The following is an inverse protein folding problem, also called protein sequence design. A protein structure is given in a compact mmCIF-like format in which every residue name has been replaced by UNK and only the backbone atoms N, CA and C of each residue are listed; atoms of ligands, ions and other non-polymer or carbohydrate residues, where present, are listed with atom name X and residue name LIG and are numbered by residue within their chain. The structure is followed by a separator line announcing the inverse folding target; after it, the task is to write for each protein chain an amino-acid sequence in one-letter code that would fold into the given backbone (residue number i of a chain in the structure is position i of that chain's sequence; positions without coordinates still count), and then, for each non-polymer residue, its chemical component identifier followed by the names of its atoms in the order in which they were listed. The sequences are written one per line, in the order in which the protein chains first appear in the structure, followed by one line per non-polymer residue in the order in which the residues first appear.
data_IF_800928103763
#
_entry.id   IF_800928103763
#
_cell.length_a   1.000
_cell.length_b   1.000
_cell.length_c   1.000
_cell.angle_alpha   90.00
_cell.angle_beta   90.00
_cell.angle_gamma   90.00
#
_symmetry.space_group_name_H-M   'P 1'
#
loop_
_entity.id
_entity.type
_entity.pdbx_description
1 polymer ?
#
# COMPACT_ATOMS: atom_id res chain seq x y z
N UNK A 1 11.14 7.17 4.66
CA UNK A 1 10.60 5.91 4.12
C UNK A 1 10.43 6.32 3.02
N UNK A 2 10.80 4.76 2.28
CA UNK A 2 10.86 5.20 0.55
C UNK A 2 9.39 5.65 -0.16
N UNK A 3 8.31 5.06 -0.23
CA UNK A 3 6.99 4.80 -0.19
C UNK A 3 6.70 6.37 -0.53
N UNK A 4 6.42 6.80 1.19
CA UNK A 4 6.08 7.76 1.13
C UNK A 4 6.75 9.15 0.57
N UNK A 5 8.30 9.04 0.83
CA UNK A 5 8.89 9.77 0.15
C UNK A 5 8.71 10.13 -1.62
N UNK A 6 8.50 9.15 -2.01
CA UNK A 6 8.10 8.61 -3.49
C UNK A 6 6.73 9.66 -3.97
N UNK A 7 5.19 9.29 -3.18
CA UNK A 7 3.96 9.65 -3.48
C UNK A 7 4.26 11.27 -2.70
N UNK A 8 5.11 12.05 -2.01
CA UNK A 8 4.98 12.83 -1.40
C UNK A 8 5.62 13.52 -2.59
N UNK A 9 7.04 13.41 -3.42
CA UNK A 9 7.33 13.57 -4.35
C UNK A 9 6.97 14.30 -5.77
N UNK A 10 5.82 13.05 -5.98
CA UNK A 10 5.00 12.68 -6.98
C UNK A 10 3.90 14.10 -7.00
N UNK A 11 3.07 14.20 -5.52
CA UNK A 11 2.38 14.78 -5.36
C UNK A 11 2.15 16.54 -4.96
N UNK A 12 3.89 17.04 -4.77
CA UNK A 12 5.10 18.06 -5.13
C UNK A 12 4.57 18.75 -3.21
N UNK A 13 4.74 17.77 -2.30
CA UNK A 13 4.73 17.86 -1.08
C UNK A 13 6.51 18.31 -0.92
N UNK A 14 6.83 19.46 0.01
CA UNK A 14 7.70 20.05 0.18
C UNK A 14 8.63 18.85 0.77
N UNK A 15 10.06 18.52 1.23
CA UNK A 15 10.45 18.06 2.28
C UNK A 15 10.66 17.98 3.69
N UNK A 16 10.20 18.93 3.88
CA UNK A 16 9.72 19.67 5.52
C UNK A 16 9.00 19.09 6.19
N UNK A 17 7.67 18.85 5.04
CA UNK A 17 6.30 18.79 5.87
C UNK A 17 6.11 16.84 5.31
N UNK A 18 7.15 16.21 5.02
CA UNK A 18 6.53 15.22 4.78
C UNK A 18 6.98 14.21 5.97
N UNK A 19 7.69 14.69 7.11
CA UNK A 19 7.39 14.00 8.30
C UNK A 19 6.30 14.54 9.46
N UNK A 20 5.47 14.71 8.89
CA UNK A 20 3.95 15.76 9.36
C UNK A 20 2.65 14.95 8.60
N UNK A 21 2.89 14.82 7.21
CA UNK A 21 2.18 14.14 6.34
C UNK A 21 2.15 12.58 6.71
N UNK A 22 3.48 12.00 6.92
CA UNK A 22 3.96 10.36 7.57
C UNK A 22 3.24 10.35 8.99
N UNK A 23 3.14 11.05 9.64
CA UNK A 23 1.80 11.03 11.16
C UNK A 23 0.48 11.47 10.44
N UNK A 24 0.09 11.93 10.28
CA UNK A 24 -1.34 12.15 10.29
C UNK A 24 -1.61 11.16 9.09
N UNK A 25 -0.78 10.45 8.32
CA UNK A 25 -1.78 8.97 7.38
C UNK A 25 -0.95 7.74 8.16
N UNK A 26 -0.48 7.68 9.52
CA UNK A 26 -0.35 6.79 10.47
C UNK A 26 -1.51 6.79 11.28
N UNK A 27 -2.12 8.02 11.73
CA UNK A 27 -3.00 8.15 12.21
C UNK A 27 -4.17 8.01 11.56
N UNK A 28 -4.58 8.03 10.71
CA UNK A 28 -5.37 8.20 9.76
C UNK A 28 -5.41 6.28 9.55
N UNK A 29 -4.46 5.71 9.67
CA UNK A 29 -4.74 4.56 8.63
C UNK A 29 -4.72 3.37 10.34
N UNK A 30 -4.06 3.47 10.82
CA UNK A 30 -3.28 3.48 12.35
C UNK A 30 -4.39 3.35 13.27
N UNK A 31 -5.86 4.26 13.35
CA UNK A 31 -5.93 4.83 14.58
C UNK A 31 -6.81 4.06 15.13
N UNK A 32 -7.18 2.57 15.44
CA UNK A 32 -7.46 1.73 15.96
C UNK A 32 -6.48 1.58 17.12
N UNK A 33 -5.07 1.19 16.69
CA UNK A 33 -4.11 1.08 17.89
C UNK A 33 -3.55 2.40 18.46
N UNK A 34 -3.98 2.18 19.86
CA UNK A 34 -3.26 2.84 20.69
C UNK A 34 -1.86 3.72 20.95
N UNK A 35 -0.86 3.38 19.33
CA UNK A 35 0.10 4.07 19.16
C UNK A 35 -0.44 5.69 18.33
N UNK A 36 -1.17 5.05 17.43
CA UNK A 36 -1.52 5.94 15.95
C UNK A 36 -2.80 6.93 16.53
N UNK A 37 -3.10 7.17 18.04
CA UNK A 37 -4.25 7.55 18.68
C UNK A 37 -5.17 7.03 19.31
N UNK A 38 -5.37 5.75 18.78
CA UNK A 38 -6.58 4.43 19.30
C UNK A 38 -8.12 5.12 19.09
N UNK A 39 -8.22 6.31 18.62
CA UNK A 39 -9.90 6.95 19.30
C UNK A 39 -10.11 7.57 17.32
N UNK A 40 -11.69 7.54 17.40
CA UNK A 40 -12.01 8.13 16.00
C UNK A 40 -12.03 9.16 16.05
N UNK A 41 -11.97 10.07 16.83
CA UNK A 41 -11.14 11.46 16.85
C UNK A 41 -10.05 11.83 16.35
N UNK A 42 -8.87 10.82 16.85
CA UNK A 42 -7.65 11.17 16.12
C UNK A 42 -7.75 11.29 14.86
N UNK A 43 -8.78 10.12 14.17
CA UNK A 43 -8.85 9.44 13.25
C UNK A 43 -9.51 10.80 12.13
N UNK A 44 -10.33 11.40 12.51
CA UNK A 44 -10.92 11.97 12.42
C UNK A 44 -10.19 13.42 11.75
N UNK A 45 -9.40 13.81 12.62
CA UNK A 45 -8.61 15.07 12.78
C UNK A 45 -7.38 14.87 11.83
N UNK A 46 -6.98 13.78 11.58
CA UNK A 46 -5.99 13.22 10.80
C UNK A 46 -6.19 13.35 9.08
N UNK A 47 -7.88 13.16 9.25
CA UNK A 47 -8.55 13.04 7.69
C UNK A 47 -8.48 14.69 7.29
N UNK A 48 -8.98 15.62 8.27
CA UNK A 48 -9.20 16.96 7.99
C UNK A 48 -8.07 17.57 7.50
N UNK A 49 -7.08 17.32 8.83
CA UNK A 49 -5.49 17.89 8.41
C UNK A 49 -4.67 18.01 7.10
N UNK A 50 -5.39 15.99 6.69
CA UNK A 50 -5.27 16.01 5.22
C UNK A 50 -5.54 16.38 4.42
N UNK A 51 -7.08 17.02 4.04
CA UNK A 51 -7.85 17.02 2.89
C UNK A 51 -7.27 19.09 3.65
N UNK A 52 -7.39 19.87 3.93
CA UNK A 52 -6.86 21.01 4.28
C UNK A 52 -5.44 20.99 3.62
N UNK A 53 -4.68 20.70 4.22
CA UNK A 53 -2.74 20.48 2.85
C UNK A 53 -3.64 20.19 1.84
N UNK A 54 -3.64 18.98 1.41
CA UNK A 54 -4.58 19.18 -0.27
C UNK A 54 -5.08 20.53 -0.81
N UNK A 55 -6.06 21.10 -0.20
CA UNK A 55 -6.55 22.30 -0.88
C UNK A 55 -5.66 23.51 -0.55
N UNK A 56 -4.91 23.72 0.19
CA UNK A 56 -3.73 24.42 0.50
C UNK A 56 -3.06 24.34 -1.04
N UNK A 57 -2.33 23.01 -0.88
CA UNK A 57 -1.41 22.93 -1.71
C UNK A 57 -1.64 23.18 -3.46
N UNK A 58 -3.25 22.54 -3.47
CA UNK A 58 -3.82 22.88 -5.01
C UNK A 58 -4.43 24.68 -5.18
N UNK A 59 -3.96 25.59 -4.40
CA UNK A 59 -4.41 27.23 -3.97
C UNK A 59 -2.77 27.34 -4.79
N UNK A 60 -1.54 26.84 -4.24
CA UNK A 60 -0.66 27.52 -4.53
C UNK A 60 -0.21 26.84 -5.55
N UNK A 61 -0.70 25.57 -6.48
CA UNK A 61 0.03 25.43 -7.85
C UNK A 61 -1.56 25.76 -8.98
N UNK A 62 -2.51 26.26 -8.23
CA UNK A 62 -3.24 27.26 -9.35
C UNK A 62 -2.75 28.15 -9.44
N UNK A 63 -1.65 28.90 -9.03
CA UNK A 63 -1.18 30.44 -9.09
C UNK A 63 0.33 30.08 -9.43
N UNK A 64 0.76 29.12 -9.19
CA UNK A 64 2.01 28.61 -9.55
C UNK A 64 1.86 27.14 -9.93
N UNK A 65 2.05 26.74 -11.26
CA UNK A 65 1.83 25.44 -11.61
C UNK A 65 3.16 25.04 -11.77
N UNK A 66 3.68 23.65 -11.07
CA UNK A 66 4.68 22.94 -10.80
C UNK A 66 4.64 21.31 -11.72
N UNK A 67 6.08 20.87 -11.68
CA UNK A 67 5.42 19.41 -12.75
C UNK A 67 5.94 18.61 -11.47
N UNK A 68 4.14 18.73 -11.20
CA UNK A 68 3.91 17.65 -10.36
C UNK A 68 2.39 16.63 -10.31
N UNK A 69 1.86 15.67 -9.70
CA UNK A 69 0.82 15.47 -9.89
C UNK A 69 -0.98 16.48 -8.78
N UNK A 70 -0.21 17.40 -8.17
CA UNK A 70 -1.20 18.36 -7.39
C UNK A 70 -1.38 18.96 -8.91
N UNK A 71 -0.64 20.05 -9.43
CA UNK A 71 -0.81 20.54 -10.56
C UNK A 71 -2.16 20.24 -11.71
N UNK A 72 -1.44 18.69 -11.91
CA UNK A 72 -2.52 17.89 -12.91
C UNK A 72 -3.85 17.74 -12.69
N UNK A 73 -3.72 17.85 -11.24
CA UNK A 73 -5.09 17.34 -10.82
C UNK A 73 -6.30 19.14 -11.04
N UNK A 74 -5.49 19.96 -10.70
CA UNK A 74 -6.07 21.50 -10.28
C UNK A 74 -6.26 21.99 -11.91
N UNK A 75 -5.66 21.30 -12.41
CA UNK A 75 -5.85 21.75 -13.99
C UNK A 75 -6.42 20.58 -14.84
N UNK A 76 -6.64 19.56 -14.79
CA UNK A 76 -7.72 18.33 -15.26
C UNK A 76 -9.00 18.82 -15.77
N UNK A 77 -9.28 18.27 -16.94
CA UNK A 77 -10.61 18.52 -17.13
C UNK A 77 -11.15 16.79 -17.95
N UNK A 78 -12.20 16.47 -17.31
CA UNK A 78 -13.20 15.00 -17.65
C UNK A 78 -14.02 15.86 -18.28
N UNK A 79 -14.48 15.04 -19.72
CA UNK A 79 -16.07 15.57 -20.14
C UNK A 79 -16.01 17.16 -20.68
N UNK A 80 -14.66 17.70 -20.76
CA UNK A 80 -14.88 19.28 -20.27
C UNK A 80 -15.62 20.08 -18.78
N UNK A 81 -15.23 19.15 -17.87
CA UNK A 81 -15.50 19.90 -16.56
C UNK A 81 -14.32 19.61 -15.73
N UNK A 82 -13.63 20.88 -14.96
CA UNK A 82 -12.57 20.64 -14.02
C UNK A 82 -12.88 19.84 -12.64
N UNK A 83 -12.32 19.39 -12.17
CA UNK A 83 -11.94 19.23 -10.83
C UNK A 83 -12.95 19.90 -9.94
N UNK A 84 -14.14 19.99 -9.38
CA UNK A 84 -14.75 20.51 -7.74
C UNK A 84 -14.02 20.95 -7.11
N UNK A 85 -13.89 22.45 -6.53
CA UNK A 85 -12.73 22.13 -5.43
C UNK A 85 -12.84 21.56 -4.30
N UNK A 86 -14.20 21.25 -3.88
CA UNK A 86 -14.31 20.55 -3.07
C UNK A 86 -13.64 18.93 -2.70
N UNK A 87 -13.30 18.52 -3.83
CA UNK A 87 -13.34 17.32 -4.08
C UNK A 87 -11.54 16.95 -3.81
N UNK A 88 -10.79 18.04 -4.08
CA UNK A 88 -9.19 18.05 -4.49
C UNK A 88 -8.71 17.89 -3.15
N UNK A 89 -9.20 18.30 -1.95
CA UNK A 89 -9.00 17.88 -0.46
C UNK A 89 -8.92 16.34 -0.31
N UNK A 90 -10.37 15.34 -0.53
CA UNK A 90 -10.39 14.31 -0.64
C UNK A 90 -9.51 13.33 -1.59
N UNK A 91 -9.35 14.08 -2.87
CA UNK A 91 -8.47 13.20 -3.45
C UNK A 91 -6.94 13.03 -3.61
N UNK A 92 -6.53 14.52 -2.83
CA UNK A 92 -5.16 14.51 -2.17
C UNK A 92 -5.27 13.07 -1.54
N UNK A 93 -6.01 13.21 -0.02
CA UNK A 93 -5.52 12.89 1.12
C UNK A 93 -5.51 11.11 0.80
N UNK A 94 -6.81 10.89 -0.47
CA UNK A 94 -6.90 9.13 -1.08
C UNK A 94 -5.46 9.02 -1.63
N UNK A 95 -4.63 9.42 -2.58
CA UNK A 95 -3.40 9.27 -2.88
C UNK A 95 -2.21 9.40 -1.92
N UNK A 96 -1.75 10.19 -1.06
CA UNK A 96 -1.02 10.22 -0.17
C UNK A 96 -1.10 9.27 1.22
N UNK A 97 -2.55 9.20 1.24
CA UNK A 97 -2.73 7.87 1.96
C UNK A 97 -2.45 6.43 1.67
N UNK A 98 -2.87 5.98 0.01
CA UNK A 98 -2.68 4.53 -0.59
C UNK A 98 -1.45 4.50 -0.83
N UNK A 99 -0.76 5.68 -1.34
CA UNK A 99 0.52 5.42 -1.76
C UNK A 99 1.73 5.30 -0.63
N UNK A 100 1.27 5.53 0.94
CA UNK A 100 2.21 5.56 1.59
C UNK A 100 1.84 4.05 2.32
N UNK A 101 0.67 3.73 2.97
CA UNK A 101 0.67 2.79 4.02
C UNK A 101 0.64 1.29 3.26
N UNK A 102 0.42 0.93 1.73
CA UNK A 102 0.28 -0.27 1.27
C UNK A 102 1.21 -0.60 0.68
N UNK A 103 2.16 -0.06 0.18
CA UNK A 103 3.97 -0.62 -0.65
C UNK A 103 4.57 -0.83 1.10
N UNK A 104 5.00 0.30 1.80
CA UNK A 104 5.82 -0.35 3.13
C UNK A 104 4.99 -1.53 3.86
N UNK A 105 3.97 -1.60 3.62
CA UNK A 105 3.42 -2.69 4.19
C UNK A 105 3.99 -4.66 3.88
N UNK A 106 3.96 -4.38 2.51
CA UNK A 106 4.22 -5.07 1.73
C UNK A 106 5.71 -5.19 1.47
N UNK A 107 6.66 -4.14 1.55
CA UNK A 107 7.83 -4.30 1.46
C UNK A 107 7.90 -5.20 3.23
N UNK A 108 7.74 -4.51 3.88
CA UNK A 108 7.48 -5.08 5.14
C UNK A 108 7.68 -6.75 5.62
N UNK A 109 6.62 -7.14 5.30
CA UNK A 109 6.21 -8.67 4.73
C UNK A 109 6.97 -9.08 4.03
N UNK A 110 7.20 -8.48 3.07
CA UNK A 110 8.43 -9.01 2.18
C UNK A 110 10.09 -9.58 2.77
N UNK A 111 10.79 -8.44 3.16
CA UNK A 111 11.51 -8.83 4.09
C UNK A 111 11.61 -9.82 5.31
N UNK A 112 10.01 -9.85 6.12
CA UNK A 112 10.00 -10.83 6.92
C UNK A 112 9.66 -12.27 6.66
N UNK A 113 9.07 -12.16 4.91
CA UNK A 113 8.85 -13.56 3.77
C UNK A 113 10.20 -14.26 3.91
N UNK A 114 11.37 -13.41 3.20
CA UNK A 114 12.82 -13.80 2.82
C UNK A 114 13.43 -13.90 4.01
N UNK A 115 13.22 -13.44 4.92
CA UNK A 115 13.79 -13.96 6.87
C UNK A 115 13.29 -15.45 7.00
N UNK A 116 12.04 -15.70 6.84
CA UNK A 116 11.35 -17.42 7.38
C UNK A 116 12.02 -18.45 5.90
N UNK A 117 12.27 -17.92 4.89
CA UNK A 117 11.73 -18.76 3.48
C UNK A 117 13.31 -18.62 2.82
N UNK A 118 15.16 -18.50 3.38
CA UNK A 118 15.98 -18.27 2.92
C UNK A 118 16.57 -18.94 1.42
N UNK A 119 15.91 -20.23 1.13
CA UNK A 119 15.86 -20.34 -0.02
C UNK A 119 15.10 -20.13 -1.00
N UNK A 120 14.06 -19.48 -1.12
CA UNK A 120 13.56 -18.34 -1.83
C UNK A 120 14.68 -16.99 -1.70
N UNK A 121 14.58 -16.52 -0.96
CA UNK A 121 15.91 -15.43 -0.92
C UNK A 121 17.13 -15.83 -1.83
N UNK A 122 17.49 -17.18 -1.31
CA UNK A 122 18.94 -17.30 -2.35
C UNK A 122 18.77 -17.41 -3.87
N UNK A 123 17.09 -17.49 -4.13
CA UNK A 123 16.53 -17.92 -5.24
C UNK A 123 16.92 -16.77 -6.11
N UNK A 124 16.05 -15.61 -5.39
CA UNK A 124 16.04 -14.22 -5.88
C UNK A 124 17.72 -13.80 -6.16
N UNK A 125 18.28 -13.93 -4.82
CA UNK A 125 20.25 -13.56 -5.20
C UNK A 125 20.49 -14.15 -6.66
N UNK A 126 20.67 -15.14 -6.63
CA UNK A 126 21.02 -15.54 -7.57
C UNK A 126 20.76 -15.37 -9.50
N UNK A 127 19.15 -14.62 -9.29
CA UNK A 127 18.63 -13.78 -10.39
C UNK A 127 17.67 -12.84 -9.89
N UNK A 128 18.78 -11.80 -9.54
CA UNK A 128 17.55 -10.70 -9.17
C UNK A 128 16.70 -9.83 -10.04
N UNK A 129 17.31 -10.06 -11.12
CA UNK A 129 16.47 -9.17 -12.56
C UNK A 129 15.25 -10.06 -13.02
N UNK A 130 15.64 -11.10 -13.00
CA UNK A 130 14.75 -12.70 -13.66
C UNK A 130 13.65 -12.65 -12.77
N UNK A 131 13.70 -12.85 -11.43
CA UNK A 131 13.18 -12.98 -10.14
C UNK A 131 11.85 -11.61 -10.10
N UNK A 132 12.44 -10.66 -9.91
CA UNK A 132 11.61 -9.40 -9.69
C UNK A 132 10.32 -9.24 -9.67
N UNK A 133 9.97 -9.56 -11.40
CA UNK A 133 8.29 -9.56 -11.30
C UNK A 133 7.38 -10.08 -10.71
N UNK A 134 7.63 -11.66 -10.75
CA UNK A 134 7.42 -12.54 -9.89
C UNK A 134 7.41 -12.50 -8.23
N UNK A 135 8.60 -12.42 -8.03
CA UNK A 135 8.58 -12.18 -6.13
C UNK A 135 7.67 -10.94 -6.09
N UNK A 136 7.80 -9.57 -6.84
CA UNK A 136 7.03 -8.46 -6.19
C UNK A 136 5.67 -8.87 -6.13
N UNK A 137 4.85 -9.64 -7.20
CA UNK A 137 3.66 -10.33 -6.78
C UNK A 137 3.65 -11.05 -5.91
N UNK A 138 4.11 -12.13 -5.74
CA UNK A 138 4.16 -12.92 -4.15
C UNK A 138 4.35 -12.19 -3.47
N UNK A 139 5.41 -11.10 -2.80
CA UNK A 139 5.35 -10.66 -1.66
C UNK A 139 3.68 -9.83 -1.49
N UNK A 140 3.02 -9.16 -2.66
CA UNK A 140 2.16 -8.43 -2.82
C UNK A 140 0.93 -9.13 -2.30
N UNK A 141 0.51 -11.12 -2.66
CA UNK A 141 -0.02 -11.82 -2.55
C UNK A 141 0.14 -12.30 -0.95
N UNK A 142 1.33 -12.04 -0.30
CA UNK A 142 1.75 -12.63 0.79
C UNK A 142 1.43 -12.05 2.02
N UNK A 143 1.92 -10.20 1.74
CA UNK A 143 1.71 -9.08 2.80
C UNK A 143 -0.22 -9.29 2.69
N UNK A 144 -0.75 -8.98 1.67
CA UNK A 144 -2.05 -8.32 1.71
C UNK A 144 -2.33 -6.93 2.67
N UNK A 145 -1.53 -5.76 1.54
CA UNK A 145 -1.34 -4.98 3.06
C UNK A 145 -3.00 -4.56 3.30
N UNK A 146 -3.63 -4.29 2.28
CA UNK A 146 -5.42 -4.28 2.53
C UNK A 146 -6.30 -5.60 2.87
N UNK A 147 -6.79 -5.86 3.91
CA UNK A 147 -7.34 -6.98 4.51
C UNK A 147 -8.82 -7.24 3.76
N UNK A 148 -9.42 -6.10 3.35
CA UNK A 148 -10.33 -6.44 3.13
C UNK A 148 -10.67 -5.48 2.54
N UNK A 149 -11.58 -4.80 1.77
CA UNK A 149 -12.85 -3.08 1.01
C UNK A 149 -14.35 -4.17 1.18
N UNK A 150 -14.88 -2.67 1.70
CA UNK A 150 -16.38 -3.02 1.68
C UNK A 150 -17.29 -2.74 0.58
N UNK A 151 -18.56 -3.74 -0.16
CA UNK A 151 -19.35 -3.16 -0.98
C UNK A 151 -20.81 -3.17 -0.31
N UNK A 152 -22.08 -2.72 -0.75
CA UNK A 152 -23.33 -1.98 -0.55
C UNK A 152 -23.95 -2.84 -1.49
N UNK A 153 -25.09 -3.53 -1.11
CA UNK A 153 -25.80 -4.41 -2.05
C UNK A 153 -26.82 -3.59 -2.61
N UNK A 154 -26.73 -3.67 -3.85
CA UNK A 154 -27.57 -2.85 -4.16
C UNK A 154 -29.04 -2.88 -4.63
N UNK A 155 -29.00 -4.38 -4.70
CA UNK A 155 -30.81 -4.93 -4.89
C UNK A 155 -30.73 -6.41 -4.18
N UNK A 156 -31.86 -6.92 -3.92
CA UNK A 156 -31.73 -8.36 -3.29
C UNK A 156 -31.01 -9.59 -4.30
N UNK A 157 -30.70 -10.36 -3.60
CA UNK A 157 -29.23 -11.54 -4.32
C UNK A 157 -29.08 -12.61 -3.10
N UNK A 158 -28.97 -13.19 -3.97
CA UNK A 158 -28.86 -14.65 -3.64
C UNK A 158 -27.23 -14.62 -4.24
N UNK A 159 -25.90 -14.92 -3.42
CA UNK A 159 -24.27 -15.06 -3.76
C UNK A 159 -23.90 -16.07 -2.81
N UNK A 160 -23.37 -17.00 -3.56
CA UNK A 160 -22.17 -17.82 -2.94
C UNK A 160 -23.36 -18.70 -1.70
N UNK A 161 -24.73 -19.01 -2.34
CA UNK A 161 -25.80 -19.54 -1.37
C UNK A 161 -26.71 -18.67 -0.41
N UNK A 162 -25.61 -17.61 -0.20
CA UNK A 162 -25.98 -16.98 0.90
C UNK A 162 -27.32 -15.56 0.41
N UNK A 163 -28.41 -15.11 1.35
CA UNK A 163 -29.14 -14.47 0.73
C UNK A 163 -29.03 -13.17 1.29
N UNK A 164 -28.95 -12.14 0.55
CA UNK A 164 -28.35 -10.97 0.93
C UNK A 164 -29.70 -9.74 0.43
N UNK A 165 -29.57 -9.00 1.39
CA UNK A 165 -30.93 -7.78 1.21
C UNK A 165 -30.33 -6.43 0.35
N UNK A 166 -31.01 -5.55 -0.36
CA UNK A 166 -30.38 -4.38 -0.52
C UNK A 166 -30.19 -3.28 0.82
N UNK A 167 -28.94 -3.01 0.49
CA UNK A 167 -28.42 -1.84 1.82
C UNK A 167 -27.29 -3.02 2.54
N UNK A 168 -27.60 -3.93 2.82
CA UNK A 168 -26.38 -5.11 3.41
C UNK A 168 -25.27 -4.54 2.96
N UNK A 169 -23.89 -4.57 3.98
CA UNK A 169 -22.54 -4.93 3.67
C UNK A 169 -22.01 -6.01 3.49
N UNK A 170 -21.34 -5.99 2.89
CA UNK A 170 -20.52 -7.51 2.14
C UNK A 170 -19.03 -7.08 1.89
N UNK A 171 -18.17 -7.44 3.21
CA UNK A 171 -16.78 -7.26 3.18
C UNK A 171 -15.58 -8.58 1.93
N UNK A 172 -15.10 -8.17 1.12
CA UNK A 172 -14.57 -9.13 0.08
C UNK A 172 -12.78 -9.13 1.04
N UNK A 173 -12.87 -10.29 1.82
CA UNK A 173 -11.76 -10.31 2.35
C UNK A 173 -10.16 -10.72 1.56
N UNK A 174 -9.42 -9.65 0.57
CA UNK A 174 -8.10 -10.09 0.13
C UNK A 174 -7.61 -11.09 0.33
N UNK A 175 -7.09 -10.89 1.98
CA UNK A 175 -6.31 -12.13 3.30
C UNK A 175 -6.48 -13.26 2.67
N UNK A 176 -8.21 -13.71 2.70
CA UNK A 176 -8.31 -15.20 2.58
C UNK A 176 -8.29 -15.16 1.75
N UNK A 177 -9.23 -14.79 0.65
CA UNK A 177 -8.99 -15.18 -1.23
C UNK A 177 -7.59 -15.18 -1.66
N UNK A 178 -6.34 -14.57 -1.01
CA UNK A 178 -5.02 -15.15 -1.66
C UNK A 178 -4.23 -15.87 -0.55
N UNK A 179 -5.56 -16.46 0.07
CA UNK A 179 -5.20 -18.08 0.33
C UNK A 179 -6.03 -19.09 0.18
N UNK A 180 -6.93 -18.54 -1.07
CA UNK A 180 -7.75 -20.15 -1.38
C UNK A 180 -7.43 -20.84 -2.17
N UNK A 181 -7.46 -22.21 -1.47
CA UNK A 181 -6.96 -23.11 -2.04
C UNK A 181 -7.46 -23.68 -3.19
N UNK A 182 -8.94 -23.41 -3.55
CA UNK A 182 -9.63 -23.64 -4.86
C UNK A 182 -8.73 -23.07 -6.38
N UNK A 183 -8.06 -22.05 -5.55
CA UNK A 183 -7.17 -20.98 -6.81
C UNK A 183 -5.97 -21.05 -6.81
N UNK A 184 -4.82 -21.08 -5.64
CA UNK A 184 -3.66 -20.83 -5.56
C UNK A 184 -3.42 -22.29 -4.57
N UNK A 185 -2.69 -23.27 -5.89
CA UNK A 185 -2.13 -24.59 -5.04
C UNK A 185 -1.04 -24.10 -4.27
N UNK A 186 -0.89 -24.54 -2.83
CA UNK A 186 0.38 -24.16 -1.86
C UNK A 186 0.14 -23.15 -1.40
N UNK A 187 -1.30 -22.61 -1.22
CA UNK A 187 -1.25 -20.98 -0.48
C UNK A 187 -0.66 -20.80 0.69
N UNK A 188 -0.18 -21.72 1.03
CA UNK A 188 0.51 -21.19 2.23
C UNK A 188 1.93 -21.53 2.85
N UNK A 189 2.65 -21.62 1.35
CA UNK A 189 3.88 -21.35 0.63
C UNK A 189 4.04 -20.26 -0.35
N UNK A 190 5.44 -19.30 0.69
CA UNK A 190 5.74 -18.50 -0.49
C UNK A 190 6.95 -19.21 -1.38
N UNK A 191 6.61 -18.57 -2.66
CA UNK A 191 7.05 -18.78 -3.76
C UNK A 191 7.55 -17.64 -4.52
N UNK A 192 8.69 -17.00 -4.74
CA UNK A 192 8.69 -16.21 -5.88
C UNK A 192 8.99 -16.46 -7.17
N UNK A 193 8.73 -17.45 -7.46
CA UNK A 193 8.76 -18.08 -8.61
C UNK A 193 7.03 -18.17 -9.18
N UNK A 194 6.29 -17.76 -8.54
CA UNK A 194 4.44 -18.47 -8.32
C UNK A 194 4.27 -18.03 -9.58
N UNK A 195 3.77 -18.52 -11.05
CA UNK A 195 3.40 -18.49 -11.68
C UNK A 195 2.32 -19.35 -12.32
N UNK A 196 0.57 -18.49 -13.01
CA UNK A 196 0.05 -17.91 -12.72
C UNK A 196 -0.35 -16.89 -11.39
N UNK A 197 -0.05 -15.93 -10.91
CA UNK A 197 0.19 -15.33 -9.43
C UNK A 197 -1.20 -14.14 -9.89
N UNK A 198 -2.58 -14.78 -9.86
CA UNK A 198 -3.41 -13.67 -10.12
C UNK A 198 -4.16 -13.39 -8.40
N UNK A 199 -3.48 -12.56 -7.87
CA UNK A 199 -3.61 -12.05 -6.35
C UNK A 199 -4.82 -11.21 -6.47
N UNK A 200 -4.98 -10.63 -5.42
CA UNK A 200 -6.74 -9.77 -5.51
C UNK A 200 -6.28 -8.68 -4.59
N UNK A 201 -4.74 -8.56 -3.50
CA UNK A 201 -4.53 -7.24 -2.94
C UNK A 201 -4.37 -6.26 -3.37
N UNK A 202 -4.54 -5.90 -4.94
CA UNK A 202 -4.82 -4.86 -5.64
C UNK A 202 -6.00 -4.47 -6.23
N UNK A 203 -7.45 -5.47 -5.94
CA UNK A 203 -8.86 -6.14 -5.97
C UNK A 203 -8.97 -6.68 -7.28
N UNK A 204 -10.12 -7.32 -7.23
CA UNK A 204 -10.03 -8.32 -8.21
C UNK A 204 -10.62 -7.89 -9.83
N UNK A 205 -9.95 -6.51 -10.32
CA UNK A 205 -10.72 -5.53 -11.47
C UNK A 205 -11.33 -4.74 -11.00
N UNK A 206 -12.23 -4.09 -12.12
CA UNK A 206 -13.57 -3.20 -12.50
C UNK A 206 -13.11 -1.59 -11.81
N UNK A 207 -13.66 -1.48 -11.94
CA UNK A 207 -13.85 0.42 -11.83
C UNK A 207 -12.70 0.76 -11.10
N UNK A 208 -12.58 0.11 -9.71
CA UNK A 208 -11.89 0.58 -8.40
C UNK A 208 -10.64 -0.72 -8.77
N UNK A 209 -10.07 -1.17 -9.36
CA UNK A 209 -8.84 -1.83 -9.71
C UNK A 209 -8.01 -1.12 -8.84
N UNK A 210 -6.32 -1.07 -8.23
CA UNK A 210 -5.45 -0.05 -7.78
C UNK A 210 -4.93 0.42 -8.91
N UNK A 211 -4.71 1.79 -8.60
CA UNK A 211 -4.62 3.02 -9.50
C UNK A 211 -3.15 2.90 -9.27
N UNK A 212 -2.80 2.69 -7.91
CA UNK A 212 -1.14 2.95 -8.14
C UNK A 212 -0.49 1.15 -7.88
N UNK A 213 -0.99 0.29 -8.85
CA UNK A 213 -0.46 -1.12 -8.95
C UNK A 213 1.18 -1.31 -9.61
N UNK A 214 0.96 -0.40 -10.42
CA UNK A 214 2.64 -0.49 -11.47
C UNK A 214 3.46 0.11 -10.32
N UNK A 215 3.17 1.50 -9.82
CA UNK A 215 3.77 1.94 -8.93
C UNK A 215 4.38 1.29 -7.29
N UNK A 216 3.34 0.38 -7.27
CA UNK A 216 3.58 -0.36 -5.95
C UNK A 216 4.61 -1.38 -6.63
N UNK A 217 4.24 -1.90 -7.41
CA UNK A 217 4.97 -3.27 -8.41
C UNK A 217 6.44 -2.59 -8.28
N UNK A 218 6.65 -1.82 -8.95
CA UNK A 218 7.68 -0.84 -9.37
C UNK A 218 8.73 -0.35 -7.91
N UNK A 219 8.43 0.22 -6.82
CA UNK A 219 8.79 0.56 -5.83
C UNK A 219 9.26 -1.07 -4.82
N UNK A 220 8.17 -2.20 -5.16
CA UNK A 220 8.51 -3.36 -4.33
C UNK A 220 9.95 -3.79 -4.67
N UNK A 221 10.05 -3.87 -6.30
CA UNK A 221 10.99 -4.63 -7.09
C UNK A 221 12.24 -3.61 -7.10
N UNK A 222 12.17 -2.20 -7.42
CA UNK A 222 13.22 -1.60 -6.86
C UNK A 222 14.30 -1.63 -5.53
N UNK A 223 13.16 -1.43 -4.62
CA UNK A 223 13.61 -1.75 -3.37
C UNK A 223 14.48 -2.84 -3.12
N UNK A 224 13.72 -3.88 -3.14
CA UNK A 224 14.24 -5.22 -2.76
C UNK A 224 15.06 -5.82 -4.19
N UNK A 225 15.94 -5.30 -5.13
CA UNK A 225 16.58 -5.53 -6.05
C UNK A 225 17.93 -4.35 -5.37
N UNK A 226 17.27 -3.27 -4.93
CA UNK A 226 18.92 -2.74 -4.39
C UNK A 226 19.00 -3.22 -2.81
N UNK A 227 18.23 -3.33 -2.30
CA UNK A 227 18.41 -4.31 -0.88
C UNK A 227 18.97 -5.24 -0.82
N UNK A 228 18.73 -5.89 -1.32
CA UNK A 228 19.82 -7.74 -1.93
C UNK A 228 20.87 -7.78 -2.41
N UNK A 229 20.80 -6.37 -3.85
CA UNK A 229 21.99 -6.22 -4.31
C UNK A 229 23.67 -5.39 -3.43
N UNK A 230 22.48 -4.72 -2.21
CA UNK A 230 23.74 -4.31 -1.26
C UNK A 230 23.88 -5.47 -0.20
N UNK A 231 22.79 -5.64 0.64
CA UNK A 231 23.14 -6.27 1.66
C UNK A 231 22.23 -7.81 1.57
N UNK A 232 23.14 -8.31 1.04
CA UNK A 232 22.42 -10.46 0.58
C UNK A 232 22.16 -10.69 2.26
N UNK A 233 23.01 -10.74 3.09
CA UNK A 233 22.36 -11.10 4.05
C UNK A 233 21.78 -10.14 4.76
N UNK A 234 21.22 -9.16 4.70
CA UNK A 234 20.21 -8.45 5.63
C UNK A 234 18.55 -10.00 5.62
N UNK A 235 18.49 -9.98 7.17
CA UNK A 235 17.46 -10.58 8.05
C UNK A 235 17.10 -9.77 9.02
N UNK A 236 15.71 -10.28 8.72
CA UNK A 236 14.89 -10.01 10.31
C UNK A 236 15.55 -10.34 11.61
N UNK A 237 15.50 -9.44 12.50
CA UNK A 237 16.22 -10.06 13.93
C UNK A 237 15.33 -10.51 15.16
N UNK A 238 13.65 -10.08 15.12
CA UNK A 238 12.53 -10.34 15.94
C UNK A 238 11.40 -10.83 15.13
N UNK A 239 10.64 -11.33 15.83
CA UNK A 239 9.19 -11.15 15.17
C UNK A 239 8.54 -9.49 15.03
N UNK A 240 7.85 -9.67 13.85
CA UNK A 240 7.22 -8.36 13.39
C UNK A 240 6.54 -7.71 14.69
N UNK A 241 6.41 -6.87 15.31
CA UNK A 241 5.42 -5.79 15.77
C UNK A 241 3.96 -5.38 15.12
N UNK A 242 3.21 -5.61 14.97
CA UNK A 242 2.19 -5.75 14.33
C UNK A 242 1.32 -4.68 14.41
N UNK A 243 0.82 -4.30 13.46
CA UNK A 243 -0.15 -2.78 13.53
C UNK A 243 -1.97 -2.90 14.30
N UNK A 244 -2.35 -2.99 15.49
CA UNK A 244 -3.74 -3.37 15.66
C UNK A 244 -4.85 -3.08 14.82
N UNK A 245 -5.38 -3.31 13.52
CA UNK A 245 -6.09 -3.09 12.37
C UNK A 245 -6.80 -4.05 11.78
N UNK A 246 -7.96 -3.72 11.60
CA UNK A 246 -8.93 -4.79 10.77
C UNK A 246 -9.00 -4.63 9.27
N UNK A 247 -8.23 -3.08 8.64
CA UNK A 247 -8.12 -3.08 7.52
C UNK A 247 -6.68 -2.79 6.82
N UNK A 248 -5.81 -2.65 7.86
CA UNK A 248 -4.55 -2.66 6.98
C UNK A 248 -3.50 -3.27 7.82
N UNK A 249 -3.25 -4.65 6.99
CA UNK A 249 -2.09 -5.68 7.36
C UNK A 249 -0.80 -5.25 7.63
N UNK A 250 -0.93 -4.20 8.91
CA UNK A 250 0.73 -3.34 9.34
C UNK A 250 1.61 -3.51 9.88
N UNK A 251 2.84 -3.66 9.57
CA UNK A 251 3.89 -3.96 10.35
C UNK A 251 4.72 -2.44 11.15
N UNK A 252 4.42 -2.35 12.10
CA UNK A 252 4.72 -1.16 13.28
C UNK A 252 6.66 -1.36 13.29
N UNK A 253 6.97 -1.99 13.43
CA UNK A 253 8.49 -2.24 13.89
C UNK A 253 8.65 -3.63 13.19
N UNK A 254 9.64 -3.57 12.17
CA UNK A 254 10.67 -5.27 12.07
C UNK A 254 12.61 -4.54 12.54
N UNK A 255 12.98 -5.05 13.38
CA UNK A 255 14.16 -5.04 13.42
C UNK A 255 14.90 -5.59 12.48
N UNK A 256 15.99 -5.27 12.13
CA UNK A 256 16.87 -6.27 10.70
C UNK A 256 18.65 -6.07 10.92
N UNK A 257 19.18 -7.07 10.71
CA UNK A 257 20.57 -6.96 10.75
C UNK A 257 21.26 -7.60 9.20
N UNK A 258 22.58 -6.95 9.14
CA UNK A 258 22.98 -7.15 8.23
C UNK A 258 24.64 -6.63 8.14
N UNK A 259 25.35 -7.76 7.53
CA UNK A 259 26.93 -7.57 7.96
C UNK A 259 27.58 -5.95 7.39
N UNK A 260 28.08 -5.45 7.86
CA UNK A 260 28.57 -4.03 7.36
C UNK A 260 29.38 -4.27 6.32
N UNK A 261 29.46 -3.19 4.93
CA UNK A 261 29.99 -3.07 3.75
C UNK A 261 30.34 -1.83 3.72
N UNK A 262 31.43 -1.62 3.88
CA UNK A 262 31.69 -0.28 2.88
C UNK A 262 31.73 -0.53 1.33
N UNK A 263 30.01 0.18 1.00
CA UNK A 263 29.98 0.46 -0.21
C UNK A 263 31.20 1.46 -1.15
N UNK A 264 31.32 0.71 -2.15
CA UNK A 264 32.44 1.78 -3.20
C UNK A 264 32.36 2.73 -3.35
#
# INVERSE_FOLDING_TARGET
MLPVAIICDMMGVPEADRPRLLDLTNRLLGGGDAEYGGTKESLQRAGEELRDYGLWLGRARLEHPENDLTTTLVHAEVDGEAMPPQDLGPFFLLLIAAGNETTRNAVSHGLWALTEYPEEKRRWLADLDGCANTAAEEIVRWASPLLHMRRTVARDVTFGGVDMRKGDKVAMWYVSANRDEAYFPDPYRFDITRTPNEQGAFGTGGPHFCLGAHLARREVIVMFTELLGRLPDIRATSQPEKLRSNFIHGIKRLPAAFTPRRLP
#
